data_IF_003491590018
#
_entry.id   IF_003491590018
#
_cell.length_a   1.000
_cell.length_b   1.000
_cell.length_c   1.000
_cell.angle_alpha   90.00
_cell.angle_beta   90.00
_cell.angle_gamma   90.00
#
_symmetry.space_group_name_H-M   'P 1'
#
loop_
_entity.id
_entity.type
_entity.pdbx_description
1 polymer ?
#
# COMPACT_ATOMS: atom_id res chain seq x y z
N UNK A 1 12.02 10.14 -30.63
CA UNK A 1 10.70 9.35 -30.25
C UNK A 1 9.38 10.26 -29.59
N UNK A 2 8.90 11.10 -30.04
CA UNK A 2 7.77 11.69 -29.05
C UNK A 2 6.66 10.87 -29.07
N UNK A 3 6.96 10.26 -27.53
CA UNK A 3 5.43 10.23 -26.84
C UNK A 3 4.39 10.32 -26.90
N UNK A 4 3.28 9.95 -27.80
CA UNK A 4 1.73 10.40 -27.52
C UNK A 4 1.83 10.70 -25.94
N UNK A 5 1.60 12.22 -25.83
CA UNK A 5 1.21 12.50 -24.74
C UNK A 5 -0.70 12.18 -24.10
N UNK A 6 -0.41 11.54 -23.06
CA UNK A 6 -1.63 11.53 -22.22
C UNK A 6 -2.09 12.10 -22.32
N UNK A 7 -2.81 13.14 -22.59
CA UNK A 7 -3.89 14.25 -22.26
C UNK A 7 -4.97 13.50 -21.78
N UNK A 8 -5.28 13.15 -19.89
CA UNK A 8 -6.50 12.54 -19.45
C UNK A 8 -6.22 12.85 -17.99
N UNK A 9 -7.14 12.77 -17.26
CA UNK A 9 -7.44 12.85 -15.85
C UNK A 9 -6.75 11.57 -15.41
N UNK A 10 -5.81 11.85 -14.05
CA UNK A 10 -5.77 10.79 -13.71
C UNK A 10 -6.35 10.71 -11.99
N UNK A 11 -6.31 9.84 -11.48
CA UNK A 11 -6.65 9.73 -10.04
C UNK A 11 -5.60 9.51 -8.85
N UNK A 12 -5.23 10.28 -8.21
CA UNK A 12 -3.72 10.17 -7.76
C UNK A 12 -4.18 10.40 -5.93
N UNK A 13 -3.21 9.97 -5.53
CA UNK A 13 -2.41 10.35 -3.67
C UNK A 13 -2.08 11.34 -3.61
N UNK A 14 -2.41 12.54 -3.48
CA UNK A 14 -1.98 13.84 -3.06
C UNK A 14 -0.85 14.23 -1.71
N UNK A 15 0.12 14.04 -1.48
CA UNK A 15 0.63 14.00 0.04
C UNK A 15 0.17 15.66 0.60
N UNK A 16 -0.61 14.82 2.03
CA UNK A 16 -0.50 16.69 2.77
C UNK A 16 -0.09 15.46 3.87
N UNK A 17 -0.71 16.43 4.81
CA UNK A 17 0.08 16.53 6.56
C UNK A 17 1.31 17.25 6.82
N UNK A 18 1.69 16.97 8.02
CA UNK A 18 2.97 17.38 8.53
C UNK A 18 4.15 16.60 8.49
N UNK A 19 5.37 17.22 9.19
CA UNK A 19 6.33 16.18 8.49
C UNK A 19 6.46 15.19 9.78
N UNK A 20 6.96 13.95 9.39
CA UNK A 20 6.65 12.76 10.02
C UNK A 20 5.40 12.45 10.47
N UNK A 21 4.14 13.18 9.77
CA UNK A 21 2.57 12.09 9.95
C UNK A 21 2.52 12.51 8.38
N UNK A 22 2.66 11.80 7.20
CA UNK A 22 2.37 11.68 5.96
C UNK A 22 0.48 11.26 6.39
N UNK A 23 -0.36 11.94 5.32
CA UNK A 23 -1.63 11.70 5.28
C UNK A 23 -1.90 12.31 3.66
N UNK A 24 -3.07 11.55 3.09
CA UNK A 24 -3.09 11.90 1.58
C UNK A 24 -4.41 12.11 1.08
N UNK A 25 -4.78 12.80 0.34
CA UNK A 25 -6.12 12.70 -0.48
C UNK A 25 -5.79 12.10 -1.38
N UNK A 26 -7.41 11.46 -1.99
CA UNK A 26 -6.92 11.04 -3.27
C UNK A 26 -8.01 12.14 -3.63
N UNK A 27 -7.28 12.47 -5.20
CA UNK A 27 -7.74 13.62 -6.00
C UNK A 27 -7.79 13.06 -7.57
N UNK A 28 -9.01 13.66 -8.29
CA UNK A 28 -8.90 13.62 -9.40
C UNK A 28 -7.85 15.13 -10.11
N UNK A 29 -7.10 14.85 -11.31
CA UNK A 29 -6.19 15.67 -11.66
C UNK A 29 -5.54 15.75 -13.27
N UNK A 30 -5.28 16.45 -13.81
CA UNK A 30 -4.69 16.16 -15.28
C UNK A 30 -3.48 15.51 -14.83
N UNK A 31 -3.14 14.29 -15.54
CA UNK A 31 -2.58 13.02 -15.02
C UNK A 31 -0.59 14.08 -15.54
N UNK A 32 -0.78 15.41 -16.62
CA UNK A 32 0.46 15.68 -15.99
C UNK A 32 0.55 16.51 -15.26
N UNK A 33 0.06 16.44 -14.59
CA UNK A 33 0.02 17.53 -13.23
C UNK A 33 0.90 17.16 -11.89
N UNK A 34 1.99 17.87 -11.57
CA UNK A 34 2.47 17.09 -9.94
C UNK A 34 1.67 16.65 -8.87
N UNK A 35 2.29 15.71 -7.98
CA UNK A 35 1.24 15.76 -7.22
C UNK A 35 1.34 16.14 -5.73
N UNK A 36 2.33 16.86 -5.80
CA UNK A 36 2.07 18.01 -4.73
C UNK A 36 1.14 19.42 -4.69
N UNK A 37 0.80 19.28 -6.15
CA UNK A 37 -0.01 20.39 -6.06
C UNK A 37 -1.74 19.62 -5.96
N UNK A 38 -2.56 21.20 -5.32
CA UNK A 38 -3.99 20.70 -5.21
C UNK A 38 -4.87 20.05 -6.43
N UNK A 39 -5.45 18.53 -6.08
CA UNK A 39 -6.43 18.47 -7.25
C UNK A 39 -7.39 19.18 -7.57
N UNK A 40 -7.75 19.00 -8.33
CA UNK A 40 -9.20 19.41 -9.25
C UNK A 40 -10.50 19.18 -8.39
N UNK A 41 -10.77 17.81 -8.21
CA UNK A 41 -11.84 17.33 -7.63
C UNK A 41 -11.17 16.02 -6.10
N UNK A 42 -11.37 16.61 -4.74
CA UNK A 42 -11.10 15.80 -3.75
C UNK A 42 -11.97 14.69 -4.22
N UNK A 43 -11.75 13.28 -4.39
CA UNK A 43 -12.41 12.05 -3.99
C UNK A 43 -12.55 11.24 -2.46
N UNK A 44 -11.82 11.36 -1.82
CA UNK A 44 -11.61 10.74 -0.75
C UNK A 44 -10.12 11.30 0.13
N UNK A 45 -10.10 10.22 1.22
CA UNK A 45 -8.59 10.37 1.84
C UNK A 45 -7.82 9.29 2.58
N UNK A 46 -6.34 8.88 2.70
CA UNK A 46 -5.81 8.14 3.16
C UNK A 46 -5.14 8.69 4.40
N UNK A 47 -5.58 7.71 5.17
CA UNK A 47 -4.13 7.67 6.47
C UNK A 47 -3.44 6.54 6.66
N UNK A 48 -2.11 6.62 6.03
CA UNK A 48 -1.29 5.24 5.87
C UNK A 48 -0.92 4.90 7.07
N UNK A 49 -1.13 5.26 7.95
CA UNK A 49 -0.56 5.59 9.78
C UNK A 49 -1.82 3.85 10.33
N UNK A 50 -1.47 2.92 10.49
CA UNK A 50 -2.57 2.43 11.39
C UNK A 50 -2.97 2.72 12.06
N UNK A 51 -4.26 2.34 12.66
CA UNK A 51 -4.86 2.39 14.01
C UNK A 51 -4.48 1.45 15.11
N UNK A 52 -4.82 1.94 16.00
CA UNK A 52 -5.37 0.37 17.45
C UNK A 52 -5.25 -0.45 16.86
N UNK A 53 -6.09 -1.08 15.53
CA UNK A 53 -6.65 -1.83 15.45
C UNK A 53 -5.59 -3.00 14.30
N UNK A 54 -4.64 -1.78 14.17
CA UNK A 54 -3.78 -2.17 12.77
C UNK A 54 -4.69 -2.24 11.43
N UNK A 55 -5.57 -1.61 11.13
CA UNK A 55 -6.22 -1.51 9.99
C UNK A 55 -5.77 0.39 9.68
N UNK A 56 -5.65 0.29 8.47
CA UNK A 56 -5.45 1.49 8.03
C UNK A 56 -6.69 1.84 6.99
N UNK A 57 -7.20 3.17 7.34
CA UNK A 57 -8.66 3.73 7.05
C UNK A 57 -8.19 4.81 5.74
N UNK A 58 -8.92 4.10 5.35
CA UNK A 58 -9.33 4.90 4.11
C UNK A 58 -10.93 5.09 3.39
N UNK A 59 -11.31 6.52 3.28
CA UNK A 59 -12.43 6.60 2.97
C UNK A 59 -12.76 7.42 1.43
N UNK A 60 -13.46 6.83 0.25
CA UNK A 60 -14.06 6.87 -0.88
C UNK A 60 -14.94 7.21 -0.99
N UNK A 61 -15.42 8.07 -1.99
CA UNK A 61 -16.17 8.13 -2.93
C UNK A 61 -16.94 7.81 -4.30
N UNK A 62 -17.50 6.47 -4.00
CA UNK A 62 -17.18 5.40 -4.89
C UNK A 62 -18.09 6.21 -6.29
N UNK A 63 -19.06 6.89 -6.13
CA UNK A 63 -20.16 7.33 -7.32
C UNK A 63 -18.46 8.64 -7.61
N UNK A 64 -17.99 9.74 -7.28
CA UNK A 64 -17.30 10.37 -7.73
C UNK A 64 -16.11 9.61 -8.78
N UNK A 65 -15.60 8.72 -8.44
CA UNK A 65 -14.43 7.53 -8.91
C UNK A 65 -14.86 7.35 -9.67
N UNK A 66 -16.50 6.69 -9.99
CA UNK A 66 -16.92 6.14 -11.17
C UNK A 66 -17.03 6.80 -12.29
N UNK A 67 -17.44 8.07 -11.99
CA UNK A 67 -17.68 9.11 -12.75
C UNK A 67 -16.12 9.11 -13.71
N UNK A 68 -14.99 9.46 -13.21
CA UNK A 68 -13.92 9.75 -13.37
C UNK A 68 -13.21 8.91 -14.44
N UNK A 69 -13.42 7.74 -13.73
CA UNK A 69 -12.71 6.85 -14.64
C UNK A 69 -13.80 5.97 -15.78
N UNK A 70 -15.35 6.51 -15.97
CA UNK A 70 -15.97 6.41 -16.86
C UNK A 70 -15.45 7.50 -17.82
N UNK A 71 -14.72 8.91 -17.17
CA UNK A 71 -14.45 9.67 -18.33
C UNK A 71 -12.64 9.90 -18.92
N UNK A 72 -12.27 8.33 -19.01
CA UNK A 72 -10.69 7.87 -18.81
C UNK A 72 -9.68 8.30 -18.13
N UNK A 73 -10.43 8.26 -16.87
CA UNK A 73 -9.83 8.56 -15.55
C UNK A 73 -8.78 7.19 -15.07
N UNK A 74 -7.71 7.64 -15.35
CA UNK A 74 -6.52 6.49 -15.07
C UNK A 74 -6.00 6.42 -13.26
N UNK A 75 -6.04 5.10 -12.64
CA UNK A 75 -5.45 4.93 -11.42
C UNK A 75 -4.00 5.17 -11.64
N UNK A 76 -3.72 5.75 -10.56
CA UNK A 76 -2.08 5.59 -10.54
C UNK A 76 -2.04 4.43 -9.64
N UNK A 77 -0.53 3.85 -9.65
CA UNK A 77 0.06 2.69 -9.53
C UNK A 77 -0.70 1.90 -7.77
N UNK A 78 -0.56 3.53 -6.98
CA UNK A 78 -1.20 3.26 -5.61
C UNK A 78 -2.35 3.29 -5.34
N UNK A 79 -3.20 4.07 -6.24
CA UNK A 79 -4.84 4.08 -6.12
C UNK A 79 -4.77 2.24 -6.27
N UNK A 80 -4.84 2.07 -7.51
CA UNK A 80 -4.71 0.43 -7.98
C UNK A 80 -4.23 -0.49 -6.78
N UNK A 81 -3.70 -0.58 -6.15
CA UNK A 81 -3.12 -1.23 -4.89
C UNK A 81 -4.36 -1.03 -3.70
N UNK A 82 -4.36 -0.01 -3.49
CA UNK A 82 -5.32 0.18 -2.10
C UNK A 82 -6.89 -0.57 -3.00
N UNK A 83 -7.14 0.20 -3.98
CA UNK A 83 -8.53 -0.29 -4.65
C UNK A 83 -8.32 -2.31 -4.67
N UNK A 84 -7.46 -2.49 -4.60
CA UNK A 84 -7.14 -4.03 -4.82
C UNK A 84 -7.22 -4.58 -3.70
N UNK A 85 -6.49 -3.90 -2.70
CA UNK A 85 -6.91 -4.57 -1.37
C UNK A 85 -8.44 -4.03 -0.35
N UNK A 86 -9.07 -3.20 -0.66
CA UNK A 86 -10.22 -2.78 -0.71
C UNK A 86 -10.87 -3.69 -1.53
N UNK A 87 -11.30 -4.79 -2.25
CA UNK A 87 -11.61 -5.35 -3.42
C UNK A 87 -12.24 -5.34 -4.15
N UNK A 88 -12.51 -3.82 -4.80
CA UNK A 88 -13.64 -2.88 -6.23
C UNK A 88 -12.33 -3.59 -6.92
N UNK A 89 -11.25 -3.68 -6.74
CA UNK A 89 -10.38 -3.68 -8.51
C UNK A 89 -10.11 -5.14 -8.33
N UNK A 90 -9.01 -5.91 -9.28
CA UNK A 90 -8.48 -6.87 -9.30
C UNK A 90 -7.09 -6.67 -8.50
N UNK A 91 -6.72 -7.45 -7.41
CA UNK A 91 -5.12 -6.80 -6.65
C UNK A 91 -4.29 -6.97 -8.07
N UNK A 92 -3.26 -6.00 -7.92
CA UNK A 92 -2.08 -6.03 -8.76
C UNK A 92 -0.85 -7.29 -8.85
N UNK A 93 -0.39 -7.47 -9.84
CA UNK A 93 0.46 -8.67 -9.50
C UNK A 93 1.92 -8.62 -8.61
N UNK A 94 2.00 -6.74 -8.52
CA UNK A 94 3.41 -6.74 -7.85
C UNK A 94 2.59 -6.49 -6.05
N UNK A 95 1.63 -6.72 -5.46
CA UNK A 95 0.99 -7.21 -4.60
C UNK A 95 1.21 -8.01 -3.82
N UNK A 96 1.13 -9.13 -5.08
CA UNK A 96 0.65 -10.76 -4.29
C UNK A 96 2.14 -11.23 -4.45
N UNK A 97 2.88 -11.00 -5.18
CA UNK A 97 4.19 -10.87 -5.25
C UNK A 97 4.93 -11.06 -4.24
N UNK A 98 5.04 -9.44 -3.47
CA UNK A 98 5.41 -9.08 -2.63
C UNK A 98 5.24 -9.52 -1.14
N UNK A 99 4.10 -9.67 -0.79
CA UNK A 99 3.60 -10.77 -0.33
C UNK A 99 4.02 -11.91 0.03
N UNK A 100 4.32 -12.86 -0.69
CA UNK A 100 5.29 -14.24 -0.89
C UNK A 100 6.08 -14.13 -0.84
N UNK A 101 7.28 -12.97 -1.30
CA UNK A 101 8.50 -12.92 -0.84
C UNK A 101 8.66 -12.75 0.47
N UNK A 102 8.07 -12.06 1.17
CA UNK A 102 8.01 -11.87 2.67
C UNK A 102 7.63 -12.89 3.45
N UNK A 103 6.63 -13.94 3.21
CA UNK A 103 6.50 -14.70 3.74
C UNK A 103 7.41 -16.05 3.60
N UNK A 104 7.86 -15.90 2.36
CA UNK A 104 8.77 -16.73 2.20
C UNK A 104 9.92 -16.09 3.24
N UNK A 105 10.53 -15.11 3.34
CA UNK A 105 11.69 -14.66 3.99
C UNK A 105 11.49 -15.19 5.75
N UNK A 106 10.16 -14.98 5.69
CA UNK A 106 9.79 -15.26 7.22
C UNK A 106 9.48 -16.43 7.60
N UNK A 107 9.26 -17.61 7.13
CA UNK A 107 9.33 -18.91 7.18
C UNK A 107 10.99 -19.56 7.09
N UNK A 108 11.80 -18.85 6.26
CA UNK A 108 13.39 -18.86 6.49
C UNK A 108 13.72 -18.85 7.93
N UNK A 109 13.56 -17.33 8.20
CA UNK A 109 14.23 -16.71 9.52
C UNK A 109 13.47 -17.81 10.99
N UNK A 110 12.33 -18.08 10.88
CA UNK A 110 11.64 -19.02 11.41
C UNK A 110 12.33 -20.51 11.92
N UNK A 111 12.77 -21.05 10.62
CA UNK A 111 13.69 -21.84 10.27
C UNK A 111 15.29 -21.96 11.25
N UNK A 112 15.95 -21.04 10.96
CA UNK A 112 17.03 -21.38 11.60
C UNK A 112 17.03 -20.79 12.54
N UNK A 113 16.08 -19.83 13.36
CA UNK A 113 15.70 -19.68 15.21
C UNK A 113 15.91 -20.90 15.64
N UNK A 114 14.66 -21.95 15.12
CA UNK A 114 14.42 -23.01 15.57
C UNK A 114 15.86 -24.34 15.37
N UNK A 115 16.87 -23.81 14.31
CA UNK A 115 17.67 -25.08 14.15
C UNK A 115 18.72 -24.74 15.41
N UNK A 116 19.24 -23.28 15.79
CA UNK A 116 19.65 -22.71 17.11
C UNK A 116 19.32 -22.89 18.45
N UNK A 117 18.30 -23.51 18.70
CA UNK A 117 17.83 -24.18 20.05
C UNK A 117 18.10 -25.04 20.81
N UNK A 118 18.73 -26.49 19.84
CA UNK A 118 18.75 -27.39 20.67
C UNK A 118 20.47 -27.57 21.41
N UNK A 119 20.99 -26.74 21.56
CA UNK A 119 21.92 -26.48 21.77
C UNK A 119 22.35 -26.34 23.64
N UNK A 120 21.24 -25.80 24.14
CA UNK A 120 21.28 -24.89 25.45
C UNK A 120 20.65 -26.42 26.37
N UNK A 121 19.87 -27.64 26.06
CA UNK A 121 19.37 -28.52 26.95
C UNK A 121 20.46 -29.36 27.32
N UNK A 122 21.48 -29.44 26.56
CA UNK A 122 22.39 -30.90 26.92
C UNK A 122 23.77 -30.40 27.73
N UNK A 123 23.29 -28.77 28.02
CA UNK A 123 24.59 -28.47 29.36
C UNK A 123 24.27 -28.16 30.56
N UNK A 124 22.82 -28.72 30.98
CA UNK A 124 22.83 -28.88 32.72
C UNK A 124 23.32 -29.77 33.32
N UNK A 125 24.27 -29.70 34.47
CA UNK A 125 25.21 -30.67 35.19
C UNK A 125 24.11 -31.57 35.89
N UNK A 126 23.63 -32.51 35.54
CA UNK A 126 23.02 -33.70 36.58
C UNK A 126 23.42 -33.25 38.25
N UNK A 127 22.79 -32.86 38.82
CA UNK A 127 22.70 -33.32 40.44
C UNK A 127 23.49 -34.01 41.18
N UNK A 128 24.48 -34.27 41.17
CA UNK A 128 25.03 -35.47 41.72
C UNK A 128 24.06 -35.80 43.47
N UNK A 129 23.79 -36.37 43.76
CA UNK A 129 23.10 -37.00 44.97
C UNK A 129 23.69 -36.24 46.16
#
# INVERSE_FOLDING_TARGET
>A
MVWPHKSGFGIKLVRMGCKNRPYFQIGAMPSRRRTGLLPDEVIGSLDPVPNERNEIVCAIDFSRLSYWMGRDGRLSVGMETILGLAGWTPVPPHVYIKAKEERDKQTKGTNEDAEQEPALESVLPRKPF
#
